data_IF_164854850113
#
_entry.id   IF_164854850113
#
_cell.length_a   1.000
_cell.length_b   1.000
_cell.length_c   1.000
_cell.angle_alpha   90.00
_cell.angle_beta   90.00
_cell.angle_gamma   90.00
#
_symmetry.space_group_name_H-M   'P 1'
#
loop_
_entity.id
_entity.type
_entity.pdbx_description
1 polymer ?
#
# COMPACT_ATOMS: atom_id res chain seq x y z
N UNK A 1 6.29 2.42 12.97
CA UNK A 1 6.01 3.32 12.13
C UNK A 1 5.40 2.47 11.14
N UNK A 2 5.34 1.48 10.19
CA UNK A 2 5.01 0.56 9.08
C UNK A 2 3.97 -0.02 9.68
N UNK A 3 3.19 -0.81 10.61
CA UNK A 3 2.00 -1.15 11.00
C UNK A 3 0.90 0.08 10.35
N UNK A 4 0.61 1.17 10.88
CA UNK A 4 -0.07 2.08 10.18
C UNK A 4 -0.27 1.97 8.67
N UNK A 5 0.48 2.17 8.04
CA UNK A 5 0.44 1.91 6.52
C UNK A 5 -0.13 0.36 6.15
N UNK A 6 -0.08 -0.85 7.02
CA UNK A 6 -0.67 -1.92 6.24
C UNK A 6 -1.88 -1.98 7.07
N UNK A 7 -2.28 -1.30 8.06
CA UNK A 7 -3.84 -0.95 8.25
C UNK A 7 -4.27 -0.15 7.41
N UNK A 8 -3.59 1.21 6.53
CA UNK A 8 -4.15 1.55 5.79
C UNK A 8 -4.54 1.18 3.94
N UNK A 9 -3.58 0.19 4.26
CA UNK A 9 -3.65 -0.54 2.81
C UNK A 9 -5.37 -1.56 3.04
N UNK A 10 -5.19 -2.25 4.10
CA UNK A 10 -6.63 -2.93 4.32
C UNK A 10 -7.82 -2.09 4.34
N UNK A 11 -7.62 -0.91 5.39
CA UNK A 11 -8.30 -0.07 5.08
C UNK A 11 -9.23 0.28 3.63
N UNK A 12 -7.91 0.41 2.61
CA UNK A 12 -8.82 0.88 1.15
C UNK A 12 -9.41 -0.32 0.77
N UNK A 13 -8.84 -1.60 1.07
CA UNK A 13 -10.08 -2.86 0.34
C UNK A 13 -11.14 -2.76 1.06
N UNK A 14 -11.41 -2.39 2.64
CA UNK A 14 -12.84 -2.59 3.01
C UNK A 14 -13.38 -0.99 2.92
N UNK A 15 -12.78 -0.26 2.34
CA UNK A 15 -13.65 0.82 2.11
C UNK A 15 -15.01 0.95 0.90
N UNK A 16 -16.31 1.05 1.39
CA UNK A 16 -17.18 1.04 0.58
C UNK A 16 -17.02 1.88 -1.00
N UNK A 17 -17.01 1.58 -1.70
CA UNK A 17 -17.28 3.05 -3.43
C UNK A 17 -18.33 3.43 -2.99
N UNK A 18 -18.10 4.86 -3.09
CA UNK A 18 -19.30 5.92 -3.03
C UNK A 18 -20.15 5.89 -4.55
N UNK A 19 -21.20 5.67 -4.03
CA UNK A 19 -22.65 5.49 -4.78
C UNK A 19 -22.43 6.45 -6.34
N UNK A 20 -21.53 6.45 -7.35
CA UNK A 20 -21.18 7.35 -8.59
C UNK A 20 -21.23 6.15 -9.46
N UNK A 21 -21.67 6.24 -10.46
CA UNK A 21 -21.85 5.77 -11.91
C UNK A 21 -20.96 6.50 -12.80
N UNK A 22 -20.66 5.70 -14.00
CA UNK A 22 -20.12 5.98 -15.33
C UNK A 22 -18.50 6.14 -14.84
N UNK A 23 -17.60 7.33 -15.71
CA UNK A 23 -16.54 7.33 -15.83
C UNK A 23 -15.79 7.98 -14.82
N UNK A 24 -17.27 8.65 -13.33
CA UNK A 24 -16.45 8.87 -11.97
C UNK A 24 -16.44 7.80 -11.20
N UNK A 25 -17.04 6.94 -10.99
CA UNK A 25 -16.92 5.41 -11.07
C UNK A 25 -15.59 4.93 -10.96
N UNK A 26 -15.39 4.98 -11.85
CA UNK A 26 -13.95 4.27 -13.33
C UNK A 26 -12.90 5.17 -12.01
N UNK A 27 -12.99 6.60 -11.82
CA UNK A 27 -12.00 7.46 -10.56
C UNK A 27 -11.43 7.05 -9.90
N UNK A 28 -12.61 6.44 -9.31
CA UNK A 28 -12.64 6.41 -7.81
C UNK A 28 -12.04 4.54 -7.38
N UNK A 29 -12.14 4.08 -8.50
CA UNK A 29 -11.58 2.84 -8.15
C UNK A 29 -10.33 2.90 -8.59
N UNK A 30 -9.67 3.58 -9.75
CA UNK A 30 -8.42 3.58 -9.62
C UNK A 30 -7.35 4.77 -8.96
N UNK A 31 -8.16 5.75 -8.31
CA UNK A 31 -7.43 6.12 -7.13
C UNK A 31 -7.55 5.59 -6.01
N UNK A 32 -8.47 4.28 -5.57
CA UNK A 32 -8.26 3.55 -4.65
C UNK A 32 -7.27 2.37 -4.95
N UNK A 33 -7.01 2.22 -6.50
CA UNK A 33 -5.62 1.10 -6.50
C UNK A 33 -4.51 1.85 -6.16
N UNK A 34 -4.56 3.27 -6.71
CA UNK A 34 -3.12 4.06 -5.87
C UNK A 34 -2.66 3.95 -4.65
N UNK A 35 -3.97 4.17 -4.09
CA UNK A 35 -3.87 4.29 -2.65
C UNK A 35 -3.48 3.20 -1.83
N UNK A 36 -3.92 2.21 -2.37
CA UNK A 36 -3.48 0.48 -2.09
C UNK A 36 -2.18 0.63 -2.26
N UNK A 37 -1.35 0.43 -3.49
CA UNK A 37 0.12 0.54 -3.93
C UNK A 37 0.54 1.14 -3.24
N UNK A 38 0.50 2.64 -2.75
CA UNK A 38 1.18 3.09 -2.21
C UNK A 38 1.52 2.85 -0.47
N UNK A 39 0.18 2.49 0.19
CA UNK A 39 0.25 1.93 1.39
C UNK A 39 0.87 0.11 1.43
N UNK A 40 0.45 -0.14 0.49
CA UNK A 40 1.33 -1.59 0.22
C UNK A 40 3.06 -1.64 0.52
N UNK A 41 3.24 -0.92 -0.72
CA UNK A 41 5.17 -0.44 -0.95
C UNK A 41 5.80 -0.22 0.75
N UNK A 42 4.98 0.53 1.18
CA UNK A 42 5.67 1.20 2.75
C UNK A 42 5.21 0.20 3.76
N UNK A 43 4.12 -0.38 3.70
CA UNK A 43 3.96 -1.38 4.86
C UNK A 43 4.36 -2.57 4.49
N UNK A 44 5.01 -3.33 3.19
CA UNK A 44 5.38 -4.59 3.10
C UNK A 44 7.17 -4.08 3.51
N UNK A 45 7.52 -2.93 3.54
CA UNK A 45 8.84 -2.63 3.48
C UNK A 45 9.16 -2.97 4.96
N UNK A 46 10.93 -3.38 4.81
CA UNK A 46 11.72 -3.72 5.93
C UNK A 46 12.12 -2.29 6.31
N UNK A 47 12.42 -1.63 7.64
CA UNK A 47 13.22 -0.61 8.08
C UNK A 47 14.06 0.11 9.05
N UNK A 48 15.12 -0.30 8.57
CA UNK A 48 16.63 0.15 8.94
C UNK A 48 16.80 1.65 9.78
N UNK A 49 17.60 1.83 10.51
CA UNK A 49 18.22 3.31 10.55
C UNK A 49 19.46 3.11 10.42
N UNK A 50 20.04 3.54 9.46
CA UNK A 50 21.37 3.74 8.94
C UNK A 50 22.03 4.98 8.28
N UNK A 51 23.26 5.81 9.31
CA UNK A 51 23.71 7.02 9.18
C UNK A 51 22.51 8.08 9.83
N UNK A 52 21.72 8.00 10.31
CA UNK A 52 20.99 8.78 11.17
C UNK A 52 19.45 8.59 9.63
N UNK A 53 19.03 7.61 8.89
CA UNK A 53 18.41 7.96 7.68
C UNK A 53 17.72 6.45 8.16
N UNK A 54 16.47 6.72 7.43
CA UNK A 54 15.77 5.70 7.67
C UNK A 54 15.46 4.88 6.32
N UNK A 55 15.55 3.77 6.08
CA UNK A 55 15.91 3.14 4.84
C UNK A 55 14.81 2.08 5.13
N UNK A 56 14.59 2.10 3.66
CA UNK A 56 12.85 1.60 3.66
C UNK A 56 13.48 -0.22 2.63
N UNK A 57 13.53 -1.51 2.72
CA UNK A 57 13.45 -2.12 1.90
C UNK A 57 12.35 -3.58 1.33
N UNK A 58 11.77 -3.00 0.52
CA UNK A 58 10.54 -3.86 -0.51
C UNK A 58 11.09 -5.17 -0.82
N UNK A 59 10.99 -6.28 -0.41
CA UNK A 59 11.75 -7.79 -1.35
C UNK A 59 10.45 -7.89 -2.28
N UNK A 60 11.36 -7.73 -3.59
CA UNK A 60 10.65 -7.73 -5.27
C UNK A 60 10.95 -9.73 -5.37
N UNK A 61 11.22 -9.95 -4.43
CA UNK A 61 11.35 -11.52 -5.40
C UNK A 61 9.81 -12.19 -4.81
N UNK A 62 9.92 -13.19 -6.18
CA UNK A 62 8.78 -14.16 -5.76
C UNK A 62 8.12 -14.92 -4.40
N UNK A 63 6.97 -14.88 -3.93
CA UNK A 63 6.88 -15.70 -2.61
C UNK A 63 7.49 -17.04 -2.41
N UNK A 64 8.06 -17.50 -3.26
CA UNK A 64 8.28 -18.84 -2.80
C UNK A 64 9.79 -18.75 -2.84
N UNK A 65 10.65 -17.65 -3.15
CA UNK A 65 12.10 -17.11 -2.87
C UNK A 65 12.20 -16.34 -1.79
N UNK A 66 11.11 -16.15 -1.10
CA UNK A 66 11.50 -15.21 0.54
C UNK A 66 11.69 -16.38 1.53
N UNK A 67 12.84 -16.11 2.02
CA UNK A 67 13.74 -17.03 2.85
C UNK A 67 12.89 -17.02 4.18
#
# INVERSE_FOLDING_TARGET
>A
MLSRFRERAASVKRRPLPPVAGEERARFVEQAKVDFQDFAIVGDAVGTVEDGFLVLRVDLRPADQRG
#
